data_IF_720707758727
#
_entry.id   IF_720707758727
#
_cell.length_a   1.000
_cell.length_b   1.000
_cell.length_c   1.000
_cell.angle_alpha   90.00
_cell.angle_beta   90.00
_cell.angle_gamma   90.00
#
_symmetry.space_group_name_H-M   'P 1'
#
loop_
_entity.id
_entity.type
_entity.pdbx_description
1 polymer ?
#
# COMPACT_ATOMS: atom_id res chain seq x y z
N UNK A 1 11.61 11.26 -19.83
CA UNK A 1 10.72 11.65 -18.96
C UNK A 1 12.35 11.76 -17.95
N UNK A 2 13.34 11.11 -17.51
CA UNK A 2 14.01 11.59 -16.37
C UNK A 2 14.47 12.78 -17.13
N UNK A 3 15.30 12.26 -18.17
CA UNK A 3 15.74 13.60 -18.97
C UNK A 3 15.41 15.05 -18.78
N UNK A 4 14.22 15.18 -19.01
CA UNK A 4 13.47 16.33 -19.49
C UNK A 4 12.96 16.81 -17.37
N UNK A 5 13.35 15.97 -16.87
CA UNK A 5 12.99 15.87 -15.77
C UNK A 5 13.95 16.88 -14.62
N UNK A 6 15.17 16.30 -15.39
CA UNK A 6 16.62 16.78 -14.85
C UNK A 6 16.96 18.55 -15.63
N UNK A 7 16.82 18.67 -16.55
CA UNK A 7 17.05 19.42 -17.62
C UNK A 7 16.18 20.55 -17.41
N UNK A 8 14.63 20.38 -16.83
CA UNK A 8 13.79 21.26 -16.26
C UNK A 8 13.89 21.57 -15.11
N UNK A 9 14.42 20.72 -14.13
CA UNK A 9 14.57 20.69 -12.84
C UNK A 9 12.76 20.71 -12.16
N UNK A 10 11.87 19.74 -13.10
CA UNK A 10 10.85 20.04 -12.76
C UNK A 10 10.44 18.14 -12.13
N UNK A 11 9.64 18.02 -11.45
CA UNK A 11 10.03 16.69 -11.02
C UNK A 11 9.10 15.86 -11.82
N UNK A 12 9.69 14.20 -11.89
CA UNK A 12 9.26 12.98 -12.76
C UNK A 12 7.89 13.07 -12.68
N UNK A 13 6.96 13.08 -11.76
CA UNK A 13 6.17 12.61 -11.09
C UNK A 13 5.03 13.98 -12.21
N UNK A 14 5.41 14.69 -11.95
CA UNK A 14 4.43 15.94 -13.05
C UNK A 14 4.59 15.66 -14.43
N UNK A 15 6.39 15.33 -14.93
CA UNK A 15 6.75 15.18 -16.15
C UNK A 15 5.52 13.74 -16.67
N UNK A 16 5.49 13.21 -15.88
CA UNK A 16 4.25 11.68 -16.21
C UNK A 16 3.17 11.88 -15.94
N UNK A 17 2.66 12.97 -15.07
CA UNK A 17 1.27 13.85 -15.02
C UNK A 17 0.74 14.02 -16.42
N UNK A 18 1.78 14.83 -17.00
CA UNK A 18 1.75 15.64 -18.42
C UNK A 18 1.00 14.94 -19.61
N UNK A 19 1.95 13.83 -19.39
CA UNK A 19 2.23 12.00 -20.59
C UNK A 19 1.06 11.62 -19.94
N UNK A 20 -0.09 11.71 -19.33
CA UNK A 20 -1.66 11.01 -19.22
C UNK A 20 -0.98 9.73 -18.17
N UNK A 21 0.26 9.97 -17.48
CA UNK A 21 0.32 9.02 -16.20
C UNK A 21 0.52 9.24 -15.08
N UNK A 22 -0.71 9.38 -14.46
CA UNK A 22 -1.14 9.96 -12.93
C UNK A 22 -0.45 8.70 -12.00
N UNK A 23 0.55 8.39 -11.51
CA UNK A 23 1.06 7.88 -10.11
C UNK A 23 0.29 7.88 -8.83
N UNK A 24 -0.45 8.87 -8.29
CA UNK A 24 -0.94 8.88 -7.30
C UNK A 24 -2.90 8.38 -7.63
N UNK A 25 -3.31 8.11 -9.15
CA UNK A 25 -4.46 7.39 -9.38
C UNK A 25 -4.16 6.07 -9.67
N UNK A 26 -3.13 5.86 -10.08
CA UNK A 26 -2.40 4.00 -10.85
C UNK A 26 -2.17 3.80 -9.85
N UNK A 27 -1.16 4.20 -8.16
CA UNK A 27 -0.83 3.46 -7.41
C UNK A 27 -2.47 3.07 -6.48
N UNK A 28 -3.29 4.16 -6.51
CA UNK A 28 -4.69 3.92 -5.68
C UNK A 28 -5.35 2.79 -6.05
N UNK A 29 -5.44 1.96 -7.44
CA UNK A 29 -6.02 0.91 -7.63
C UNK A 29 -5.21 -0.14 -6.73
N UNK A 30 -4.29 -0.14 -5.84
CA UNK A 30 -3.69 -1.03 -5.17
C UNK A 30 -4.93 -1.46 -4.06
N UNK A 31 -5.51 -0.53 -3.76
CA UNK A 31 -6.86 -0.73 -2.63
C UNK A 31 -7.75 -1.53 -3.10
N UNK A 32 -8.28 -1.62 -4.84
CA UNK A 32 -9.04 -2.61 -5.24
C UNK A 32 -8.63 -4.03 -5.64
N UNK A 33 -7.74 -3.84 -5.33
CA UNK A 33 -7.15 -5.36 -6.03
C UNK A 33 -7.79 -6.45 -4.77
N UNK A 34 -7.83 -7.38 -4.68
CA UNK A 34 -8.13 -8.33 -3.89
C UNK A 34 -6.84 -8.98 -3.07
N UNK A 35 -6.33 -9.16 -2.44
CA UNK A 35 -4.79 -9.71 -1.87
C UNK A 35 -5.47 -11.05 -0.81
N UNK A 36 -4.28 -12.10 -1.12
CA UNK A 36 -4.75 -13.02 -0.28
C UNK A 36 -3.70 -12.63 0.94
N UNK A 37 -2.54 -11.96 0.52
CA UNK A 37 -1.77 -12.04 1.80
C UNK A 37 -2.04 -10.36 2.09
N UNK A 38 -1.94 -9.74 3.53
CA UNK A 38 -1.90 -8.92 4.10
C UNK A 38 -0.55 -8.25 3.50
N UNK A 39 -0.37 -6.80 3.04
CA UNK A 39 0.27 -6.08 2.38
C UNK A 39 0.56 -4.30 2.85
N UNK A 40 1.63 -4.19 2.91
CA UNK A 40 1.88 -2.60 3.17
C UNK A 40 0.88 -2.04 1.85
N UNK A 41 0.56 -0.57 1.90
CA UNK A 41 0.25 0.42 1.22
C UNK A 41 1.00 0.87 1.23
N UNK A 42 1.68 1.54 -0.29
CA UNK A 42 2.22 3.06 -0.76
C UNK A 42 1.70 4.27 -0.29
N UNK A 43 2.03 4.95 0.80
CA UNK A 43 1.73 6.21 1.62
C UNK A 43 2.12 7.11 1.24
N UNK A 44 3.10 7.10 -0.13
CA UNK A 44 3.76 7.82 -1.08
C UNK A 44 2.57 8.86 -1.79
N UNK A 45 2.60 10.31 -1.91
CA UNK A 45 1.90 11.27 -2.44
C UNK A 45 3.04 11.79 -3.78
N UNK A 46 2.59 11.36 -4.98
CA UNK A 46 3.37 11.87 -5.55
C UNK A 46 3.33 13.44 -6.16
N UNK A 47 2.14 13.68 -5.96
CA UNK A 47 1.68 15.07 -6.58
C UNK A 47 1.38 15.94 -5.03
N UNK A 48 2.38 16.31 -4.71
CA UNK A 48 1.69 17.47 -3.85
C UNK A 48 1.51 18.58 -3.40
N UNK A 49 1.39 18.77 -5.16
CA UNK A 49 0.36 19.80 -5.29
C UNK A 49 -1.20 19.99 -5.65
N UNK A 50 -1.69 18.11 -5.73
CA UNK A 50 -2.56 17.79 -5.95
C UNK A 50 -3.84 18.71 -5.05
N UNK A 51 -4.84 18.62 -5.58
CA UNK A 51 -6.28 19.45 -5.03
C UNK A 51 -6.76 18.42 -4.08
N UNK A 52 -7.01 18.13 -2.88
CA UNK A 52 -7.62 17.32 -2.05
C UNK A 52 -9.35 17.55 -1.78
N UNK A 53 -10.26 17.48 -1.91
CA UNK A 53 -11.14 17.47 -1.50
C UNK A 53 -11.48 17.48 0.07
N UNK A 54 -11.93 18.34 0.38
CA UNK A 54 -11.87 19.11 1.89
C UNK A 54 -12.89 19.30 2.63
N UNK A 55 -12.97 18.65 3.92
CA UNK A 55 -14.29 19.12 4.71
C UNK A 55 -13.91 19.49 6.08
N UNK A 56 -14.88 20.42 6.57
CA UNK A 56 -14.86 20.80 8.32
C UNK A 56 -16.18 20.14 8.57
N UNK A 57 -15.66 20.49 10.31
CA UNK A 57 -16.54 19.53 11.95
C UNK A 57 -17.81 20.49 11.30
N UNK A 58 -18.64 19.79 11.07
CA UNK A 58 -20.72 20.28 11.13
C UNK A 58 -20.55 19.94 12.58
N UNK A 59 -21.05 21.45 13.42
CA UNK A 59 -21.62 21.33 14.45
C UNK A 59 -23.24 20.66 14.42
N UNK A 60 -23.03 19.37 15.22
CA UNK A 60 -24.33 18.76 15.13
C UNK A 60 -25.66 19.59 15.54
N UNK A 61 -26.39 19.22 14.72
CA UNK A 61 -28.04 19.37 15.07
C UNK A 61 -28.77 18.88 16.51
N UNK A 62 -28.30 17.98 17.45
CA UNK A 62 -28.75 16.88 18.03
C UNK A 62 -27.64 16.31 18.73
N UNK A 63 -27.86 14.49 19.23
CA UNK A 63 -26.90 14.06 20.48
C UNK A 63 -26.62 13.07 19.17
N UNK A 64 -25.15 13.12 18.88
CA UNK A 64 -24.35 12.14 17.67
C UNK A 64 -24.11 10.68 18.26
N UNK A 65 -24.68 9.51 17.77
CA UNK A 65 -24.58 8.37 18.38
C UNK A 65 -23.29 7.96 18.00
N UNK A 66 -22.74 6.75 18.44
CA UNK A 66 -21.37 5.88 18.35
C UNK A 66 -21.34 5.95 17.10
N UNK A 67 -22.72 5.49 16.07
CA UNK A 67 -22.38 5.05 14.67
C UNK A 67 -23.52 6.43 13.62
N UNK A 68 -22.91 7.55 13.08
CA UNK A 68 -23.30 8.66 12.60
C UNK A 68 -22.77 8.79 11.37
N UNK A 69 -23.74 9.06 9.91
CA UNK A 69 -23.28 9.42 9.05
C UNK A 69 -22.49 10.02 8.67
N UNK A 70 -21.34 10.19 7.75
CA UNK A 70 -20.20 11.42 8.19
C UNK A 70 -20.92 12.58 7.72
N UNK A 71 -22.12 12.33 6.70
CA UNK A 71 -22.80 14.08 6.31
C UNK A 71 -23.48 14.50 7.45
N UNK A 72 -23.44 14.24 8.54
CA UNK A 72 -24.45 14.71 9.80
C UNK A 72 -22.61 15.05 10.12
N UNK A 73 -21.68 14.76 10.72
CA UNK A 73 -20.64 15.37 11.31
C UNK A 73 -19.86 15.96 10.50
N UNK A 74 -19.60 15.84 9.10
CA UNK A 74 -19.15 16.71 8.15
C UNK A 74 -19.75 17.28 7.05
N UNK A 75 -19.16 18.71 6.80
CA UNK A 75 -19.23 19.20 5.89
C UNK A 75 -18.16 20.08 4.79
N UNK A 76 -18.58 20.48 4.03
CA UNK A 76 -17.72 20.54 2.24
C UNK A 76 -17.13 21.57 2.69
N UNK A 77 -15.85 21.72 2.45
CA UNK A 77 -14.88 23.34 3.10
C UNK A 77 -13.91 23.50 1.48
N UNK A 78 -13.65 24.31 1.73
CA UNK A 78 -12.13 24.33 0.70
C UNK A 78 -11.61 23.62 0.39
N UNK A 79 -11.10 23.06 -0.62
CA UNK A 79 -10.28 22.21 -1.23
C UNK A 79 -9.06 22.23 -0.52
N UNK A 80 -8.47 21.54 -0.42
CA UNK A 80 -6.64 21.61 0.09
C UNK A 80 -5.85 21.49 -0.56
N UNK A 81 -4.38 21.71 -0.97
CA UNK A 81 -3.11 21.09 -1.30
C UNK A 81 -2.80 19.94 -0.49
N UNK A 82 -2.66 18.92 -1.35
CA UNK A 82 -2.09 17.68 -0.32
C UNK A 82 -0.84 17.98 0.01
N UNK A 83 -0.08 18.88 0.11
CA UNK A 83 1.20 19.19 0.72
C UNK A 83 0.86 19.75 2.49
N UNK A 84 -0.01 20.24 2.31
CA UNK A 84 -0.72 21.19 3.63
C UNK A 84 -1.29 19.98 4.45
N UNK A 85 -1.50 19.12 3.96
CA UNK A 85 -2.07 17.41 4.89
C UNK A 85 -0.76 16.75 5.30
N UNK A 86 0.29 16.43 4.47
CA UNK A 86 1.60 15.96 4.53
C UNK A 86 2.35 16.08 5.79
N UNK A 87 2.68 17.37 5.68
CA UNK A 87 3.36 17.87 7.07
C UNK A 87 3.26 17.51 8.39
N UNK A 88 2.09 16.94 8.99
CA UNK A 88 1.55 16.28 10.23
C UNK A 88 2.32 14.71 10.71
N UNK A 89 2.65 14.29 9.38
CA UNK A 89 2.04 12.67 9.19
C UNK A 89 3.55 12.04 8.63
N UNK A 90 4.03 12.61 8.34
CA UNK A 90 5.47 11.49 7.41
C UNK A 90 6.22 10.61 8.17
N UNK A 91 6.55 9.67 7.91
CA UNK A 91 6.57 9.06 8.51
C UNK A 91 6.28 8.41 9.92
N UNK A 92 5.01 9.20 10.08
CA UNK A 92 4.60 8.02 11.74
C UNK A 92 3.44 7.42 11.58
N UNK A 93 3.15 6.88 10.56
CA UNK A 93 1.90 6.26 10.32
C UNK A 93 2.44 5.11 9.16
N UNK A 94 1.80 3.83 9.04
CA UNK A 94 2.04 2.72 8.32
C UNK A 94 0.59 2.29 7.86
N UNK A 95 0.21 1.90 6.69
CA UNK A 95 -0.98 1.53 6.38
C UNK A 95 -1.17 0.10 5.91
N UNK A 96 -2.14 -0.76 6.38
CA UNK A 96 -2.12 -2.13 5.60
C UNK A 96 -3.20 -2.56 5.45
N UNK A 97 -3.20 -2.42 3.70
CA UNK A 97 -4.71 -3.24 3.17
C UNK A 97 -4.50 -5.03 3.77
N UNK A 98 -5.40 -5.57 4.36
CA UNK A 98 -6.12 -6.80 5.20
C UNK A 98 -6.25 -7.97 4.13
N UNK A 99 -5.31 -9.19 4.40
CA UNK A 99 -5.32 -10.13 2.94
C UNK A 99 -6.59 -10.58 3.52
N UNK A 100 -6.80 -11.71 2.60
CA UNK A 100 -8.22 -12.81 2.60
C UNK A 100 -7.68 -14.15 3.69
N UNK A 101 -5.95 -14.33 3.06
CA UNK A 101 -5.71 -14.98 4.41
C UNK A 101 -4.90 -15.19 5.86
N UNK A 102 -5.18 -13.82 6.07
CA UNK A 102 -4.40 -12.97 7.07
C UNK A 102 -5.37 -13.57 8.26
N UNK A 103 -5.41 -15.23 9.17
CA UNK A 103 -6.17 -15.62 10.05
C UNK A 103 -5.78 -15.08 11.70
N UNK A 104 -4.83 -14.32 11.96
CA UNK A 104 -4.24 -13.49 13.02
C UNK A 104 -5.35 -12.23 12.85
N UNK A 105 -5.85 -11.77 12.24
CA UNK A 105 -6.60 -10.28 12.23
C UNK A 105 -8.42 -10.53 11.70
N UNK A 106 -8.59 -11.65 11.67
CA UNK A 106 -10.13 -12.03 12.03
C UNK A 106 -10.07 -12.59 13.90
N UNK A 107 -11.42 -12.03 14.07
CA UNK A 107 -12.80 -11.52 13.41
C UNK A 107 -12.79 -9.88 13.13
N UNK A 108 -11.61 -9.71 14.02
CA UNK A 108 -11.77 -7.78 13.99
C UNK A 108 -11.37 -7.08 13.11
N UNK A 109 -10.58 -7.69 11.95
CA UNK A 109 -10.07 -6.78 10.93
C UNK A 109 -10.89 -7.84 9.60
N UNK A 110 -11.80 -6.92 8.69
CA UNK A 110 -12.59 -8.29 7.74
C UNK A 110 -11.31 -8.05 6.92
N UNK A 111 -10.55 -9.18 5.47
CA UNK A 111 -10.28 -8.92 4.39
C UNK A 111 -11.25 -7.73 3.40
N UNK A 112 -9.43 -6.87 3.02
CA UNK A 112 -10.20 -5.60 2.71
C UNK A 112 -10.07 -4.11 3.16
N UNK A 113 -10.18 -5.07 4.74
CA UNK A 113 -10.02 -3.54 5.49
C UNK A 113 -8.44 -2.58 5.66
N UNK A 114 -8.48 -1.49 5.32
CA UNK A 114 -7.38 -0.85 5.90
C UNK A 114 -6.84 -0.28 7.07
N UNK A 115 -6.05 -0.67 7.73
CA UNK A 115 -5.66 -0.57 8.82
C UNK A 115 -4.45 0.65 9.20
N UNK A 116 -4.51 1.43 10.19
CA UNK A 116 -3.30 2.28 10.33
C UNK A 116 -2.67 1.97 11.72
N UNK A 117 -1.32 1.63 11.20
CA UNK A 117 -0.21 1.63 12.61
C UNK A 117 0.99 2.76 12.67
N UNK A 118 0.45 3.00 13.99
CA UNK A 118 1.57 4.43 14.54
C UNK A 118 3.02 3.44 15.02
N UNK A 119 3.82 3.83 13.97
CA UNK A 119 5.24 3.52 13.98
C UNK A 119 6.32 3.53 15.51
N UNK A 120 5.70 4.96 15.97
CA UNK A 120 6.44 5.33 17.49
C UNK A 120 6.10 4.05 18.32
N UNK A 121 5.47 3.24 17.92
CA UNK A 121 4.99 2.15 18.96
C UNK A 121 4.90 0.95 18.70
N UNK A 122 5.82 0.95 17.64
CA UNK A 122 6.67 -0.43 17.29
C UNK A 122 7.16 -1.19 18.41
N UNK A 123 8.35 -0.44 19.16
CA UNK A 123 8.95 -1.02 20.32
C UNK A 123 8.38 -1.37 21.75
N UNK A 124 8.43 -2.59 21.86
CA UNK A 124 8.72 -3.11 23.74
C UNK A 124 7.18 -3.37 23.93
N UNK A 125 6.83 -4.19 25.04
CA UNK A 125 5.58 -4.65 25.76
C UNK A 125 5.05 -3.47 26.17
N UNK A 126 3.58 -3.04 25.65
CA UNK A 126 2.32 -2.12 26.48
C UNK A 126 2.80 -2.98 27.74
N UNK A 127 2.11 -2.29 28.39
CA UNK A 127 1.65 -2.46 30.09
C UNK A 127 0.77 -3.59 29.69
N UNK A 128 1.05 -4.73 30.54
CA UNK A 128 0.19 -6.30 30.45
C UNK A 128 -1.54 -5.52 31.06
N UNK A 129 -2.37 -5.29 30.22
CA UNK A 129 -4.00 -5.20 30.33
C UNK A 129 -4.41 -6.82 30.84
N UNK A 130 -5.35 -6.54 31.54
CA UNK A 130 -6.07 -7.42 32.54
C UNK A 130 -6.80 -8.79 31.71
N UNK A 131 -7.12 -8.22 30.39
CA UNK A 131 -7.84 -9.01 29.75
C UNK A 131 -7.25 -9.59 28.14
N UNK A 132 -7.11 -10.77 27.26
CA UNK A 132 -6.71 -11.05 26.13
C UNK A 132 -7.47 -10.62 24.92
N UNK A 133 -8.88 -9.75 25.11
CA UNK A 133 -9.70 -9.58 24.27
C UNK A 133 -9.64 -7.71 23.90
N UNK A 134 -8.52 -7.01 24.89
CA UNK A 134 -8.11 -5.65 25.45
C UNK A 134 -6.84 -5.76 24.65
N UNK A 135 -6.12 -6.51 23.95
CA UNK A 135 -4.97 -6.83 23.84
C UNK A 135 -4.62 -5.97 22.59
N UNK A 136 -3.90 -5.25 22.16
CA UNK A 136 -3.58 -4.25 20.98
C UNK A 136 -3.11 -5.41 19.73
N UNK A 137 -3.81 -4.99 18.69
CA UNK A 137 -3.03 -5.35 17.33
C UNK A 137 -1.98 -4.72 16.89
N UNK A 138 -0.90 -5.11 16.21
CA UNK A 138 0.34 -4.92 15.70
C UNK A 138 -0.01 -5.48 14.02
N UNK A 139 0.73 -4.67 13.53
CA UNK A 139 1.14 -4.70 11.78
C UNK A 139 2.84 -5.61 12.24
N UNK A 140 2.91 -6.65 11.55
CA UNK A 140 4.45 -7.35 11.83
C UNK A 140 4.67 -7.70 10.20
N UNK A 141 5.83 -7.65 9.88
CA UNK A 141 6.42 -8.01 8.91
C UNK A 141 7.36 -9.35 9.11
N UNK A 142 6.97 -10.30 8.02
CA UNK A 142 7.76 -11.73 8.19
C UNK A 142 7.96 -11.98 6.26
N UNK A 143 8.74 -12.83 6.57
CA UNK A 143 9.08 -13.86 5.12
C UNK A 143 7.83 -13.98 4.14
N UNK A 144 6.71 -13.98 4.20
CA UNK A 144 5.78 -13.77 3.81
C UNK A 144 5.02 -12.94 3.62
N UNK A 145 5.21 -11.57 3.75
CA UNK A 145 4.75 -10.61 3.53
C UNK A 145 4.23 -9.93 5.24
N UNK A 146 2.71 -9.54 5.38
CA UNK A 146 2.71 -8.51 6.32
C UNK A 146 1.49 -9.61 7.07
N UNK A 147 1.16 -9.31 8.16
CA UNK A 147 0.03 -9.91 9.42
C UNK A 147 0.04 -9.08 10.20
N UNK A 148 -1.64 -9.11 10.24
CA UNK A 148 -1.88 -7.67 11.55
C UNK A 148 -2.61 -9.09 12.97
N UNK A 149 -2.02 -8.76 13.59
CA UNK A 149 -2.05 -10.01 14.88
C UNK A 149 -1.47 -9.16 16.17
N UNK A 150 -2.04 -10.06 17.42
CA UNK A 150 -1.84 -9.74 18.13
C UNK A 150 -0.37 -10.08 18.84
N UNK A 151 0.25 -9.86 19.88
CA UNK A 151 1.55 -10.22 20.03
C UNK A 151 1.91 -11.11 21.50
N UNK A 152 1.92 -11.91 21.91
CA UNK A 152 2.93 -12.73 22.88
C UNK A 152 4.47 -12.39 22.82
N UNK A 153 4.92 -11.82 23.82
CA UNK A 153 6.06 -11.41 24.27
C UNK A 153 6.79 -12.81 25.03
N UNK A 154 7.68 -13.55 23.95
CA UNK A 154 7.88 -15.02 24.96
C UNK A 154 9.50 -14.27 25.78
N UNK A 155 10.03 -13.24 25.14
CA UNK A 155 11.70 -12.76 25.35
C UNK A 155 11.66 -11.76 25.03
N UNK A 156 13.13 -11.26 24.85
CA UNK A 156 13.43 -9.67 24.41
C UNK A 156 13.05 -10.04 22.83
N UNK A 157 13.71 -10.73 22.57
CA UNK A 157 14.03 -11.30 20.57
C UNK A 157 12.68 -11.83 19.92
N UNK A 158 11.64 -12.98 21.07
CA UNK A 158 10.96 -13.86 20.24
C UNK A 158 8.96 -12.97 20.78
N UNK A 159 8.78 -12.83 19.67
CA UNK A 159 7.32 -13.12 19.56
C UNK A 159 7.01 -14.26 19.19
N UNK A 160 5.51 -14.26 19.70
CA UNK A 160 4.51 -14.96 18.91
C UNK A 160 3.22 -14.67 18.32
N UNK A 161 2.69 -14.37 17.43
CA UNK A 161 1.51 -14.21 16.57
C UNK A 161 0.06 -15.07 17.41
N UNK A 162 -0.69 -14.46 17.27
CA UNK A 162 -1.47 -15.34 18.21
C UNK A 162 -3.01 -14.49 17.49
N UNK A 163 -4.20 -15.52 17.47
CA UNK A 163 -5.44 -15.49 16.99
C UNK A 163 -5.98 -15.42 18.25
N UNK A 164 -6.75 -14.65 18.86
CA UNK A 164 -7.89 -14.78 19.84
C UNK A 164 -9.10 -15.49 19.88
N UNK A 165 -9.27 -16.48 18.46
CA UNK A 165 -10.35 -16.85 18.01
C UNK A 165 -9.66 -18.58 18.08
N UNK A 166 -8.34 -18.53 17.78
CA UNK A 166 -7.87 -20.03 17.34
C UNK A 166 -6.28 -19.97 17.85
N UNK A 167 -6.66 -20.37 19.46
CA UNK A 167 -5.24 -20.61 19.84
C UNK A 167 -4.13 -21.65 19.76
N UNK A 168 -4.75 -22.31 18.75
CA UNK A 168 -3.85 -23.49 18.13
C UNK A 168 -3.27 -22.59 17.11
N UNK A 169 -3.49 -21.70 16.61
CA UNK A 169 -2.54 -20.78 15.47
C UNK A 169 -1.56 -19.72 16.36
N UNK A 170 -0.41 -20.47 16.23
CA UNK A 170 0.36 -19.86 17.20
C UNK A 170 1.62 -19.78 16.26
N UNK A 171 2.33 -18.79 15.55
CA UNK A 171 3.50 -18.69 15.00
C UNK A 171 5.13 -17.81 16.09
N UNK A 172 5.82 -18.55 16.50
CA UNK A 172 6.83 -18.14 16.84
C UNK A 172 7.40 -17.04 16.18
N UNK A 173 8.17 -16.47 15.98
CA UNK A 173 9.31 -15.67 15.26
C UNK A 173 10.46 -14.72 16.47
N UNK A 174 11.51 -14.92 15.68
CA UNK A 174 12.79 -14.23 16.21
C UNK A 174 12.51 -12.93 15.41
N UNK A 175 12.05 -11.52 16.43
CA UNK A 175 12.38 -10.11 15.76
C UNK A 175 13.55 -9.85 15.47
N UNK A 176 13.94 -8.95 14.29
CA UNK A 176 15.02 -8.69 13.31
C UNK A 176 15.57 -10.13 12.65
N UNK A 177 15.29 -11.11 12.77
CA UNK A 177 15.91 -12.38 11.87
C UNK A 177 14.55 -12.90 10.82
N UNK A 178 12.90 -13.16 11.38
CA UNK A 178 12.06 -13.24 10.99
C UNK A 178 10.87 -12.48 10.99
N UNK A 179 11.10 -11.52 11.98
CA UNK A 179 9.69 -10.50 11.97
C UNK A 179 10.42 -9.16 12.52
N UNK A 180 9.63 -8.39 12.22
CA UNK A 180 9.40 -6.59 12.25
C UNK A 180 8.62 -6.49 12.48
N UNK A 181 7.97 -6.03 13.43
CA UNK A 181 7.26 -5.15 14.34
C UNK A 181 7.55 -3.94 13.78
N UNK A 182 6.34 -3.52 13.10
CA UNK A 182 6.03 -2.11 11.83
C UNK A 182 5.05 -1.27 12.65
N UNK A 183 4.34 -1.54 13.77
CA UNK A 183 3.75 -0.22 14.35
C UNK A 183 2.59 -0.83 15.34
N UNK A 184 1.84 -0.48 15.99
CA UNK A 184 0.33 -0.21 16.97
C UNK A 184 -0.54 0.31 16.03
N UNK A 185 -1.67 -1.11 15.88
CA UNK A 185 -3.14 -0.79 15.00
C UNK A 185 -3.87 0.11 15.97
N UNK A 186 -4.15 1.63 15.44
CA UNK A 186 -5.05 2.45 16.30
C UNK A 186 -6.19 3.07 15.54
N UNK A 187 -6.31 2.72 13.38
CA UNK A 187 -7.70 2.89 13.36
C UNK A 187 -7.85 1.87 11.85
N UNK A 188 -8.90 1.65 11.58
CA UNK A 188 -9.45 1.08 10.55
C UNK A 188 -10.66 1.97 9.55
N UNK A 189 -10.36 1.51 8.57
CA UNK A 189 -11.05 1.69 7.29
C UNK A 189 -11.62 0.26 6.75
N UNK A 190 -13.08 0.80 7.03
CA UNK A 190 -13.26 -0.57 6.42
C UNK A 190 -14.32 -0.89 4.97
N UNK A 191 -14.43 -1.98 4.40
CA UNK A 191 -15.14 -1.53 2.94
C UNK A 191 -16.71 -2.25 3.34
N UNK A 192 -17.41 -1.28 2.83
CA UNK A 192 -19.13 -1.21 2.52
C UNK A 192 -19.74 -1.93 1.76
N UNK A 193 -19.39 -2.79 1.04
CA UNK A 193 -20.03 -4.14 0.62
C UNK A 193 -19.00 -4.85 0.27
N UNK A 194 -19.01 -5.95 1.13
CA UNK A 194 -18.34 -7.49 0.65
C UNK A 194 -18.82 -8.48 -0.64
N UNK A 195 -19.35 -8.33 -1.69
CA UNK A 195 -19.92 -9.35 -2.93
C UNK A 195 -19.06 -9.03 -3.73
N UNK A 196 -17.68 -10.02 -3.69
CA UNK A 196 -16.57 -10.38 -4.55
C UNK A 196 -16.74 -11.88 -4.20
N UNK A 197 -17.38 -12.54 -5.31
CA UNK A 197 -16.73 -14.06 -5.52
C UNK A 197 -15.34 -14.87 -4.93
N UNK A 198 -15.31 -15.79 -3.64
CA UNK A 198 -14.06 -16.44 -3.78
C UNK A 198 -13.50 -17.01 -4.68
N UNK A 199 -13.03 -16.78 -5.44
CA UNK A 199 -12.23 -16.99 -6.55
C UNK A 199 -10.79 -18.11 -5.80
N UNK A 200 -11.48 -19.37 -5.61
CA UNK A 200 -10.50 -21.11 -4.99
C UNK A 200 -9.12 -20.67 -4.34
N UNK A 201 -9.48 -20.63 -2.81
CA UNK A 201 -8.87 -20.97 -2.07
C UNK A 201 -7.66 -22.11 -2.22
N UNK A 202 -6.61 -22.17 -3.03
CA UNK A 202 -5.67 -23.22 -3.08
C UNK A 202 -4.30 -23.41 -1.49
N UNK A 203 -3.96 -23.95 -1.79
CA UNK A 203 -3.80 -24.83 -0.34
C UNK A 203 -2.04 -23.95 -0.37
N UNK A 204 -1.81 -23.39 1.05
CA UNK A 204 -0.89 -22.58 1.71
C UNK A 204 0.93 -23.18 1.05
N UNK A 205 0.87 -24.47 0.47
CA UNK A 205 2.05 -25.01 0.31
C UNK A 205 3.47 -24.63 -0.35
N UNK A 206 3.63 -23.76 -0.96
CA UNK A 206 4.79 -23.58 -1.54
C UNK A 206 5.16 -21.95 -1.89
N UNK A 207 5.76 -21.86 -0.11
CA UNK A 207 6.55 -20.58 0.01
C UNK A 207 7.75 -20.92 1.23
N UNK A 208 8.88 -21.75 0.27
CA UNK A 208 10.03 -21.65 0.94
C UNK A 208 11.00 -20.93 1.05
N UNK A 209 11.03 -20.69 2.30
CA UNK A 209 12.47 -19.52 3.18
C UNK A 209 13.15 -18.62 2.17
N UNK A 210 12.38 -17.41 2.54
CA UNK A 210 13.50 -15.93 2.18
C UNK A 210 13.15 -15.66 3.39
N UNK A 211 14.36 -15.26 4.13
CA UNK A 211 15.13 -14.67 4.95
C UNK A 211 14.54 -12.97 4.45
N UNK A 212 14.49 -11.41 5.68
CA UNK A 212 14.53 -10.62 5.08
C UNK A 212 15.84 -9.45 4.38
N UNK A 213 15.86 -9.74 3.23
CA UNK A 213 17.43 -9.78 2.68
C UNK A 213 17.07 -8.19 2.13
N UNK A 214 18.23 -7.14 2.03
CA UNK A 214 17.62 -6.31 1.32
C UNK A 214 18.18 -6.58 -0.10
N UNK A 215 17.04 -6.25 -1.24
CA UNK A 215 17.12 -6.43 -2.60
C UNK A 215 18.47 -5.67 -3.08
N UNK A 216 19.21 -5.81 -3.82
CA UNK A 216 20.63 -5.09 -4.23
C UNK A 216 19.88 -5.15 -5.72
N UNK A 217 19.51 -5.78 -6.39
CA UNK A 217 19.50 -5.59 -8.15
C UNK A 217 17.81 -5.96 -8.08
N UNK A 218 17.27 -5.63 -9.26
CA UNK A 218 15.85 -5.60 -9.85
C UNK A 218 15.04 -7.06 -10.11
N UNK A 219 16.48 -7.97 -10.04
CA UNK A 219 15.45 -9.61 -10.24
C UNK A 219 15.53 -10.30 -9.21
N UNK A 220 16.01 -10.02 -8.01
CA UNK A 220 15.91 -10.11 -6.42
C UNK A 220 14.52 -9.27 -5.98
N UNK A 221 14.70 -8.04 -6.33
CA UNK A 221 13.63 -6.82 -6.12
C UNK A 221 12.34 -7.95 -6.05
N UNK A 222 12.14 -7.72 -7.90
CA UNK A 222 10.89 -8.35 -8.61
C UNK A 222 10.29 -9.98 -7.85
N UNK A 223 11.53 -10.69 -7.77
CA UNK A 223 11.30 -12.19 -7.46
C UNK A 223 10.67 -12.03 -5.69
N UNK A 224 11.30 -11.55 -5.62
CA UNK A 224 11.06 -11.56 -3.75
C UNK A 224 9.72 -10.88 -3.56
N UNK A 225 9.39 -9.67 -4.27
CA UNK A 225 8.44 -9.13 -3.92
C UNK A 225 6.93 -9.90 -4.54
N UNK A 226 7.28 -10.09 -5.54
CA UNK A 226 6.07 -11.39 -6.27
C UNK A 226 5.76 -12.70 -4.90
N UNK A 227 6.41 -12.81 -4.69
CA UNK A 227 6.73 -14.25 -3.60
C UNK A 227 5.83 -13.57 -2.15
N UNK A 228 6.54 -12.55 -1.65
CA UNK A 228 5.78 -11.69 -0.51
C UNK A 228 4.55 -11.33 -0.48
N UNK A 229 4.10 -10.88 -1.89
CA UNK A 229 2.41 -10.94 -1.72
C UNK A 229 1.91 -12.23 -2.34
N UNK A 230 2.62 -13.10 -2.52
CA UNK A 230 1.57 -14.45 -2.75
C UNK A 230 1.21 -14.43 -4.43
N UNK A 231 2.08 -14.20 -5.34
CA UNK A 231 1.36 -14.08 -6.51
C UNK A 231 2.08 -15.03 -7.50
N UNK A 232 1.36 -16.40 -8.19
CA UNK A 232 2.25 -16.54 -8.71
C UNK A 232 2.16 -16.45 -10.13
N UNK A 233 2.83 -16.39 -11.58
CA UNK A 233 2.55 -15.85 -12.86
C UNK A 233 1.25 -15.43 -13.38
N UNK A 234 0.13 -16.60 -13.38
CA UNK A 234 -1.04 -17.01 -13.47
C UNK A 234 -1.88 -15.39 -13.44
N UNK A 235 -1.43 -15.47 -11.82
CA UNK A 235 -2.64 -14.42 -10.74
C UNK A 235 -2.06 -13.19 -11.34
N UNK A 236 -0.68 -13.07 -11.32
CA UNK A 236 -0.44 -11.61 -11.72
C UNK A 236 -0.56 -11.63 -13.10
N UNK A 237 -0.82 -12.06 -14.26
CA UNK A 237 -0.89 -11.88 -15.65
C UNK A 237 -2.45 -11.86 -15.47
N UNK A 238 -3.20 -12.11 -15.08
CA UNK A 238 -4.37 -12.03 -14.73
C UNK A 238 -4.98 -10.51 -13.99
N UNK A 239 -3.92 -9.96 -12.95
CA UNK A 239 -4.27 -9.05 -12.38
C UNK A 239 -3.78 -7.75 -12.97
N UNK A 240 -2.78 -8.33 -14.29
CA UNK A 240 -2.64 -7.10 -14.78
C UNK A 240 -3.58 -6.45 -16.07
N UNK A 241 -4.31 -7.89 -16.71
CA UNK A 241 -5.31 -7.17 -17.71
C UNK A 241 -6.33 -6.75 -16.88
N UNK A 242 -6.86 -6.79 -15.72
CA UNK A 242 -7.69 -6.08 -14.88
C UNK A 242 -7.15 -4.25 -14.91
N UNK A 243 -6.01 -4.39 -14.60
CA UNK A 243 -5.07 -2.95 -14.82
C UNK A 243 -5.25 -2.19 -16.24
N UNK A 244 -5.32 -3.27 -17.55
CA UNK A 244 -5.23 -2.55 -18.36
C UNK A 244 -6.35 -2.13 -18.82
N UNK A 245 -7.49 -3.29 -18.36
CA UNK A 245 -8.95 -2.38 -18.74
C UNK A 245 -9.19 -1.39 -17.78
N UNK A 246 -9.10 -1.29 -16.39
CA UNK A 246 -9.00 -0.21 -15.67
C UNK A 246 -8.82 0.88 -15.74
N UNK A 247 -7.47 1.05 -16.44
CA UNK A 247 -6.64 2.56 -17.20
C UNK A 247 -6.45 2.46 -18.54
N UNK A 248 -8.06 1.21 -19.26
CA UNK A 248 -7.78 1.65 -20.73
C UNK A 248 -6.70 1.95 -21.40
N UNK A 249 -5.47 0.81 -21.23
CA UNK A 249 -4.66 0.89 -22.01
C UNK A 249 -3.90 -0.41 -21.87
N UNK A 250 -3.96 -1.39 -22.83
CA UNK A 250 -2.75 -2.83 -22.91
C UNK A 250 -1.64 -2.60 -22.55
N UNK A 251 -0.98 -1.27 -22.77
CA UNK A 251 0.30 -1.23 -22.23
C UNK A 251 0.66 -1.82 -20.70
N UNK A 252 -0.26 -1.91 -19.86
CA UNK A 252 -0.27 -2.35 -18.69
C UNK A 252 -0.69 -3.82 -18.33
N UNK A 253 -0.93 -4.55 -19.54
CA UNK A 253 -1.40 -6.24 -19.45
C UNK A 253 0.03 -7.11 -19.66
N UNK A 254 0.84 -7.87 -18.71
CA UNK A 254 1.64 -8.67 -18.44
C UNK A 254 1.38 -10.01 -19.14
N UNK A 255 1.78 -10.88 -19.76
CA UNK A 255 1.74 -12.09 -20.10
C UNK A 255 2.72 -12.89 -19.27
N UNK A 256 2.08 -14.23 -18.73
CA UNK A 256 2.58 -14.79 -17.64
C UNK A 256 4.15 -15.23 -18.24
N UNK A 257 4.53 -15.26 -19.39
CA UNK A 257 5.75 -15.12 -20.29
C UNK A 257 7.05 -14.20 -19.56
N UNK A 258 5.77 -12.80 -19.75
CA UNK A 258 6.74 -11.92 -20.01
C UNK A 258 7.56 -11.34 -18.65
N UNK A 259 6.53 -11.74 -17.46
CA UNK A 259 6.62 -11.64 -16.22
C UNK A 259 7.47 -12.06 -15.85
N UNK A 260 7.89 -13.73 -15.79
CA UNK A 260 9.18 -14.60 -16.07
C UNK A 260 10.14 -14.24 -16.36
N UNK A 261 10.26 -14.01 -18.08
CA UNK A 261 11.65 -12.96 -18.53
C UNK A 261 11.97 -11.56 -17.76
N UNK A 262 11.21 -10.67 -17.23
CA UNK A 262 11.25 -10.10 -15.88
C UNK A 262 12.42 -10.41 -15.14
N UNK A 263 11.38 -11.39 -14.28
CA UNK A 263 12.54 -11.91 -13.11
C UNK A 263 13.99 -12.65 -13.18
N UNK A 264 13.97 -12.97 -14.78
CA UNK A 264 15.05 -13.74 -15.33
C UNK A 264 16.31 -12.65 -16.14
N UNK A 265 16.11 -11.65 -17.05
CA UNK A 265 16.86 -11.07 -17.84
C UNK A 265 17.52 -9.61 -16.26
N UNK A 266 17.18 -9.55 -15.55
CA UNK A 266 17.76 -8.52 -14.84
C UNK A 266 17.16 -7.08 -15.61
N UNK A 267 16.81 -6.81 -16.67
CA UNK A 267 16.58 -5.68 -17.05
C UNK A 267 15.63 -5.11 -16.67
N UNK A 268 14.95 -3.90 -16.82
CA UNK A 268 14.05 -2.92 -16.78
C UNK A 268 13.07 -2.92 -18.17
N UNK A 269 11.53 -3.41 -18.05
CA UNK A 269 10.61 -3.42 -18.77
C UNK A 269 11.35 -2.16 -20.03
N UNK A 270 10.43 -1.83 -21.19
CA UNK A 270 10.78 -0.82 -22.23
C UNK A 270 10.24 -0.14 -21.90
N UNK A 271 8.97 -0.30 -21.61
CA UNK A 271 7.55 0.37 -21.54
C UNK A 271 7.21 0.85 -19.95
N UNK A 272 7.24 1.98 -19.55
CA UNK A 272 6.93 2.27 -18.18
C UNK A 272 5.49 2.41 -17.39
N UNK A 273 5.11 1.97 -18.73
CA UNK A 273 3.25 1.05 -17.88
C UNK A 273 3.78 -0.61 -17.61
N UNK A 274 4.50 -1.24 -17.71
CA UNK A 274 4.95 -2.67 -17.47
C UNK A 274 5.35 -2.42 -16.10
N UNK A 275 6.44 -0.79 -15.95
CA UNK A 275 7.36 -1.16 -14.64
C UNK A 275 6.14 -0.67 -13.44
N UNK A 276 5.30 -0.20 -13.93
CA UNK A 276 4.40 0.83 -13.25
C UNK A 276 3.30 -0.66 -12.41
N UNK A 277 2.50 -1.59 -13.41
CA UNK A 277 2.13 -2.69 -13.39
C UNK A 277 2.83 -3.32 -12.17
N UNK A 278 4.10 -3.90 -12.22
CA UNK A 278 4.94 -4.39 -11.53
C UNK A 278 5.17 -3.62 -10.31
N UNK A 279 5.75 -2.07 -10.42
CA UNK A 279 5.12 -1.85 -8.90
C UNK A 279 4.01 -2.06 -8.13
N UNK A 280 2.97 -1.57 -8.72
CA UNK A 280 1.51 -2.19 -8.44
C UNK A 280 0.91 -3.55 -8.13
N UNK A 281 1.47 -4.32 -9.02
CA UNK A 281 1.35 -5.95 -8.49
C UNK A 281 1.81 -6.39 -7.64
N UNK A 282 3.04 -6.22 -7.56
CA UNK A 282 4.22 -6.88 -6.31
C UNK A 282 4.35 -5.59 -5.03
N UNK A 283 3.36 -4.83 -5.34
CA UNK A 283 3.58 -3.41 -3.77
C UNK A 283 4.90 -3.01 -3.77
N UNK A 284 5.95 -3.08 -4.68
CA UNK A 284 6.77 -2.21 -4.74
C UNK A 284 6.90 -0.50 -4.69
N UNK A 285 7.85 -0.15 -3.85
CA UNK A 285 8.25 1.45 -4.39
C UNK A 285 8.26 1.58 -5.54
N UNK A 286 7.95 2.93 -6.61
CA UNK A 286 8.14 3.53 -7.57
C UNK A 286 9.94 3.77 -7.55
N UNK A 287 10.34 4.56 -6.82
CA UNK A 287 11.53 5.16 -6.79
C UNK A 287 12.58 3.91 -6.41
N UNK A 288 12.33 2.97 -5.58
CA UNK A 288 12.70 1.31 -5.22
C UNK A 288 13.17 1.02 -6.66
N UNK A 289 11.75 0.48 -7.44
CA UNK A 289 12.33 -0.07 -8.94
C UNK A 289 13.13 0.74 -9.38
N UNK A 290 13.12 1.85 -9.56
CA UNK A 290 13.86 2.92 -10.52
C UNK A 290 15.59 2.73 -10.04
N UNK A 291 15.73 2.61 -8.73
CA UNK A 291 17.26 2.77 -8.11
C UNK A 291 17.26 1.05 -8.34
N UNK A 292 16.95 0.20 -7.90
CA UNK A 292 17.12 -1.45 -7.95
C UNK A 292 17.43 -1.54 -10.08
N UNK A 293 16.85 -1.13 -10.64
CA UNK A 293 17.11 -1.13 -11.92
C UNK A 293 18.36 -0.02 -12.70
N UNK A 294 19.11 0.93 -11.59
CA UNK A 294 20.32 1.30 -11.78
C UNK A 294 20.22 2.89 -12.48
N UNK A 295 18.48 3.28 -12.39
CA UNK A 295 18.27 4.80 -12.90
C UNK A 295 19.00 5.66 -11.66
N UNK A 296 19.85 6.37 -12.58
CA UNK A 296 20.28 8.04 -11.40
C UNK A 296 19.06 8.98 -11.01
N UNK A 297 18.47 8.49 -10.06
CA UNK A 297 17.65 9.55 -9.28
C UNK A 297 18.21 10.61 -8.39
N UNK A 298 19.39 10.59 -8.32
CA UNK A 298 19.85 12.16 -7.74
C UNK A 298 19.73 13.39 -8.43
N UNK A 299 19.66 13.12 -9.98
CA UNK A 299 19.44 13.91 -10.78
C UNK A 299 17.90 14.67 -11.02
N UNK A 300 17.07 14.22 -10.24
CA UNK A 300 15.66 13.89 -10.75
C UNK A 300 15.53 15.37 -10.23
N UNK A 301 14.37 16.19 -11.03
CA UNK A 301 13.83 17.50 -10.82
C UNK A 301 13.16 17.77 -9.40
N UNK A 302 13.56 18.56 -8.69
CA UNK A 302 12.42 18.61 -7.60
C UNK A 302 11.45 19.79 -7.23
N UNK A 303 11.61 20.33 -8.24
CA UNK A 303 10.37 21.82 -8.26
C UNK A 303 9.05 21.31 -9.24
N UNK A 304 8.14 21.81 -8.52
CA UNK A 304 7.12 21.47 -8.84
C UNK A 304 6.51 22.03 -9.83
N UNK A 305 5.84 21.41 -11.29
CA UNK A 305 5.82 22.18 -12.46
C UNK A 305 4.13 23.37 -11.78
N UNK A 306 4.34 24.23 -12.76
CA UNK A 306 3.21 25.10 -12.38
C UNK A 306 1.36 24.18 -12.51
N UNK A 307 0.67 24.87 -12.18
CA UNK A 307 -0.73 23.94 -12.34
C UNK A 307 -1.43 23.90 -13.79
N UNK A 308 -1.31 25.08 -14.33
CA UNK A 308 -1.39 24.94 -15.98
C UNK A 308 -0.54 24.14 -16.77
N UNK A 309 0.74 23.90 -16.66
CA UNK A 309 1.38 22.74 -17.38
C UNK A 309 1.29 21.54 -16.66
N UNK A 310 1.33 21.64 -15.24
CA UNK A 310 0.71 19.73 -14.70
C UNK A 310 -1.16 19.31 -14.83
N UNK A 311 -1.74 20.24 -15.34
CA UNK A 311 -3.37 19.92 -15.67
C UNK A 311 -3.98 19.78 -14.34
N UNK A 312 -3.69 20.43 -13.18
CA UNK A 312 -4.06 20.32 -11.53
C UNK A 312 -5.25 20.78 -12.34
N UNK A 313 -6.39 20.28 -11.56
CA UNK A 313 -7.57 21.07 -11.72
C UNK A 313 -8.19 21.03 -9.90
N UNK A 314 -9.10 22.24 -9.98
CA UNK A 314 -9.71 22.70 -8.34
C UNK A 314 -10.77 21.66 -8.31
N UNK A 315 -11.33 20.58 -7.27
CA UNK A 315 -12.31 20.09 -7.22
C UNK A 315 -13.51 20.76 -7.35
N UNK A 316 -14.45 20.63 -8.31
CA UNK A 316 -15.92 21.67 -7.43
C UNK A 316 -15.71 23.19 -8.36
N UNK A 317 -14.83 23.42 -9.56
CA UNK A 317 -14.88 24.46 -9.98
C UNK A 317 -16.24 24.68 -10.48
N UNK A 318 -17.57 25.43 -10.17
CA UNK A 318 -18.59 25.77 -10.62
C UNK A 318 -18.39 27.07 -11.94
N UNK A 319 -16.82 26.84 -12.47
CA UNK A 319 -16.52 28.18 -13.53
C UNK A 319 -16.40 27.57 -14.98
N UNK A 320 -16.82 25.96 -15.44
CA UNK A 320 -17.07 25.94 -16.78
C UNK A 320 -18.33 25.63 -17.28
N UNK A 321 -19.22 25.73 -17.95
CA UNK A 321 -20.55 25.18 -17.91
C UNK A 321 -20.15 24.02 -18.93
N UNK A 322 -20.90 23.43 -19.17
CA UNK A 322 -21.15 21.38 -20.00
C UNK A 322 -20.55 21.83 -21.06
#
# INVERSE_FOLDING_TARGET
>A
MLALSHITNYALSDWLAVFGIDLDVIFGLRVLIQRRQTTLLDSSVYDTRAWIPWFMERQPAGVVQSISPLGQLLAHSEPRRALDLLAPNKGRFLYGLIGEADVYALPTFVPGSIVRADTRRSHGPLPESKSTAEKPFFLVEHEFGCSCSRLLWLGKDRVALYSPQDPCVLRELQLGKEARVLGLVDAEIRPIRNDRDSGSIMDPAILENSRLVPTANLRDLLRNSRIKVGLCFREASSLSHWVADALSDELYFAAPSTLSDYETLAAPPRHIQKILTLCLLYCIDFREFLRASGLPLNREGHDAMPDELALRHVPNDKRRPH
#
